data_IF_680452042205
#
_entry.id   IF_680452042205
#
_cell.length_a   1.000
_cell.length_b   1.000
_cell.length_c   1.000
_cell.angle_alpha   90.00
_cell.angle_beta   90.00
_cell.angle_gamma   90.00
#
_symmetry.space_group_name_H-M   'P 1'
#
loop_
_entity.id
_entity.type
_entity.pdbx_description
1 polymer ?
#
# COMPACT_ATOMS: atom_id res chain seq x y z
N UNK A 1 2.50 -0.34 -2.27
CA UNK A 1 2.85 1.02 -2.49
C UNK A 1 3.78 2.02 -1.81
N UNK A 2 3.73 2.37 -0.25
CA UNK A 2 5.14 2.85 0.14
C UNK A 2 6.54 2.71 0.50
N UNK A 3 6.05 1.23 0.49
CA UNK A 3 7.50 0.63 0.89
C UNK A 3 8.27 0.97 2.16
N UNK A 4 7.33 0.60 3.10
CA UNK A 4 7.32 1.37 4.69
C UNK A 4 6.79 0.31 5.48
N UNK A 5 7.56 0.15 6.93
CA UNK A 5 6.83 -1.18 7.67
C UNK A 5 5.76 -0.61 8.03
N UNK A 6 4.10 -1.25 8.47
CA UNK A 6 3.18 -0.59 9.26
C UNK A 6 3.20 -1.79 10.44
N UNK A 7 3.09 -0.63 11.51
CA UNK A 7 2.37 -1.16 12.86
C UNK A 7 1.27 -0.98 12.51
N UNK A 8 0.41 -1.90 12.91
CA UNK A 8 -1.09 -1.85 13.26
C UNK A 8 -1.24 -2.47 14.70
N UNK A 9 -2.03 -1.42 15.11
CA UNK A 9 -2.85 -1.51 16.68
C UNK A 9 -4.07 -1.73 16.49
N UNK A 10 -4.85 -2.85 16.69
CA UNK A 10 -6.73 -2.50 17.45
C UNK A 10 -6.70 -3.18 18.64
N UNK A 11 -8.11 -3.21 19.17
CA UNK A 11 -8.21 -3.57 20.48
C UNK A 11 -8.67 -5.19 20.42
N UNK A 12 -9.92 -5.29 19.36
CA UNK A 12 -10.33 -6.98 19.01
C UNK A 12 -10.08 -7.14 17.35
N UNK A 13 -9.43 -6.41 16.78
CA UNK A 13 -9.09 -6.29 15.00
C UNK A 13 -7.63 -7.32 15.06
N UNK A 14 -6.92 -7.48 14.42
CA UNK A 14 -5.72 -7.81 14.33
C UNK A 14 -4.89 -6.80 14.11
N UNK A 15 -4.12 -6.89 15.33
CA UNK A 15 -2.89 -6.55 15.66
C UNK A 15 -2.26 -6.69 15.35
N UNK A 16 -0.91 -6.36 14.45
CA UNK A 16 0.31 -6.98 13.44
C UNK A 16 1.35 -5.88 12.74
N UNK A 17 2.42 -6.41 12.87
CA UNK A 17 3.70 -5.79 12.27
C UNK A 17 3.76 -6.24 10.73
N UNK A 18 4.01 -5.32 10.08
CA UNK A 18 3.86 -5.91 8.28
C UNK A 18 5.07 -5.20 7.86
N UNK A 19 5.48 -5.70 7.05
CA UNK A 19 6.81 -5.57 6.18
C UNK A 19 6.54 -4.19 5.36
N UNK A 20 7.79 -3.92 4.79
CA UNK A 20 7.70 -2.60 3.52
C UNK A 20 7.23 -3.53 1.95
N UNK A 21 6.82 -5.33 2.52
CA UNK A 21 6.74 -6.02 1.11
C UNK A 21 5.66 -6.27 1.61
N UNK A 22 4.82 -6.20 2.62
CA UNK A 22 3.48 -7.05 2.80
C UNK A 22 3.52 -7.89 3.33
N UNK A 23 4.68 -8.38 4.41
CA UNK A 23 4.87 -9.94 4.84
C UNK A 23 4.55 -9.46 5.88
N UNK A 24 3.98 -10.86 6.90
CA UNK A 24 3.31 -10.28 8.38
C UNK A 24 4.81 -10.50 9.03
N UNK A 25 5.28 -9.77 10.13
CA UNK A 25 5.97 -10.25 10.47
C UNK A 25 6.31 -10.59 12.09
N UNK A 26 4.96 -10.04 12.81
CA UNK A 26 4.64 -10.42 13.59
C UNK A 26 3.32 -10.15 13.79
N UNK A 27 1.97 -11.09 14.55
CA UNK A 27 0.50 -10.79 14.89
C UNK A 27 0.62 -11.28 15.93
N UNK A 28 -0.73 -10.58 16.81
CA UNK A 28 -1.14 -11.37 17.94
C UNK A 28 -2.82 -12.15 17.73
N UNK A 29 -2.98 -12.97 18.51
CA UNK A 29 -3.92 -13.72 18.34
C UNK A 29 -5.15 -12.42 18.52
N UNK A 30 -6.06 -13.35 17.61
CA UNK A 30 -7.69 -11.83 18.06
C UNK A 30 -7.93 -12.25 19.37
N UNK A 31 -9.23 -11.68 19.61
CA UNK A 31 -10.21 -11.92 20.64
C UNK A 31 -9.81 -12.15 21.95
N UNK A 32 -7.80 -11.86 22.39
CA UNK A 32 -7.31 -12.31 23.81
C UNK A 32 -6.57 -10.92 24.16
N UNK A 33 -6.68 -11.04 25.17
CA UNK A 33 -5.36 -9.99 25.50
C UNK A 33 -3.79 -9.99 25.68
N UNK A 34 -3.23 -9.12 24.80
CA UNK A 34 -1.85 -9.73 24.82
C UNK A 34 -1.21 -8.43 23.99
N UNK A 35 0.01 -8.28 24.78
CA UNK A 35 1.25 -7.51 24.13
C UNK A 35 1.95 -7.78 23.13
N UNK A 36 2.70 -6.84 22.00
CA UNK A 36 3.46 -7.18 21.20
C UNK A 36 4.88 -6.65 21.48
N UNK A 37 5.41 -6.99 21.47
CA UNK A 37 7.27 -6.31 21.71
C UNK A 37 7.85 -6.40 20.52
N UNK A 38 8.20 -5.58 19.41
CA UNK A 38 8.97 -5.92 18.23
C UNK A 38 10.18 -4.74 17.96
N UNK A 39 10.77 -5.18 17.04
CA UNK A 39 12.26 -3.84 16.59
C UNK A 39 11.31 -3.79 15.46
N UNK A 40 11.06 -2.45 14.74
CA UNK A 40 10.18 -2.11 13.70
C UNK A 40 11.66 -1.62 12.82
N UNK A 41 11.68 -2.54 11.90
CA UNK A 41 12.89 -2.17 10.98
C UNK A 41 11.99 -0.73 9.78
N UNK A 42 13.60 0.18 9.59
CA UNK A 42 13.36 1.23 9.00
C UNK A 42 13.62 1.02 7.97
N UNK A 43 13.05 1.93 6.63
CA UNK A 43 13.14 1.96 5.52
C UNK A 43 13.33 3.03 4.66
N UNK A 44 14.65 2.99 4.05
CA UNK A 44 14.52 4.87 3.34
C UNK A 44 14.20 4.91 1.75
N UNK A 45 13.91 5.56 0.76
CA UNK A 45 13.53 5.24 -0.36
C UNK A 45 12.27 5.87 -0.56
N UNK A 46 11.92 5.90 -1.94
CA UNK A 46 10.79 6.06 -2.51
C UNK A 46 10.03 4.99 -3.75
N UNK A 47 9.15 4.62 -3.33
CA UNK A 47 8.47 3.63 -4.83
C UNK A 47 7.85 4.19 -5.83
N UNK A 48 7.96 4.47 -7.33
CA UNK A 48 7.06 5.09 -8.43
C UNK A 48 6.11 5.46 -7.68
N UNK A 49 4.97 4.91 -7.04
CA UNK A 49 3.73 5.14 -6.82
C UNK A 49 3.90 5.99 -5.39
N UNK A 50 4.56 6.02 -4.83
CA UNK A 50 4.75 7.12 -3.99
C UNK A 50 4.96 8.63 -4.75
N UNK A 51 5.58 8.52 -5.61
CA UNK A 51 6.38 9.53 -6.30
C UNK A 51 5.17 9.93 -7.32
N UNK A 52 4.59 9.21 -7.92
CA UNK A 52 3.39 9.62 -9.03
C UNK A 52 2.49 9.35 -8.67
N UNK A 53 1.69 8.94 -7.73
CA UNK A 53 0.24 8.08 -6.89
C UNK A 53 -0.21 7.52 -8.66
N UNK A 54 -0.97 7.87 -8.36
CA UNK A 54 -2.09 7.46 -9.14
C UNK A 54 -2.23 8.53 -10.69
N UNK A 55 -1.32 9.02 -10.86
CA UNK A 55 -1.66 9.76 -12.47
C UNK A 55 -0.61 9.72 -13.97
N UNK A 56 -0.10 8.52 -13.33
CA UNK A 56 0.62 7.81 -14.80
C UNK A 56 -0.35 6.91 -15.40
N UNK A 57 -1.28 6.04 -14.32
CA UNK A 57 -2.49 5.85 -14.67
C UNK A 57 -3.53 6.13 -15.66
N UNK A 58 -3.71 7.42 -14.98
CA UNK A 58 -4.86 8.80 -15.45
C UNK A 58 -4.78 9.48 -16.56
N UNK A 59 -3.35 9.46 -16.83
CA UNK A 59 -2.60 9.61 -18.28
C UNK A 59 -2.81 8.67 -19.27
N UNK A 60 -2.94 7.45 -18.76
CA UNK A 60 -3.06 6.22 -19.81
C UNK A 60 -4.42 6.20 -20.36
N UNK A 61 -5.19 6.47 -19.24
CA UNK A 61 -6.58 6.17 -19.63
C UNK A 61 -7.37 7.43 -20.24
N UNK A 62 -7.23 8.42 -19.91
CA UNK A 62 -7.28 9.62 -21.03
C UNK A 62 -6.36 10.11 -22.11
N UNK A 63 -5.57 8.92 -22.35
CA UNK A 63 -4.99 8.93 -23.51
C UNK A 63 -5.47 7.78 -24.46
N UNK A 64 -6.03 7.20 -24.09
CA UNK A 64 -7.28 5.91 -24.73
C UNK A 64 -8.57 6.31 -24.90
N UNK A 65 -9.05 7.01 -23.94
CA UNK A 65 -10.08 7.74 -24.43
C UNK A 65 -10.50 8.56 -25.72
N UNK A 66 -9.00 9.56 -25.31
CA UNK A 66 -9.46 10.53 -26.76
C UNK A 66 -8.88 9.84 -28.12
N UNK A 67 -8.16 8.85 -27.84
CA UNK A 67 -7.66 7.61 -29.05
C UNK A 67 -9.21 7.35 -29.72
N UNK A 68 -9.51 7.07 -28.91
CA UNK A 68 -11.21 6.26 -29.19
C UNK A 68 -12.54 7.42 -29.69
N UNK A 69 -12.00 8.31 -29.43
CA UNK A 69 -12.98 9.50 -29.81
C UNK A 69 -12.19 10.15 -30.98
N UNK A 70 -11.04 9.99 -31.80
CA UNK A 70 -10.68 10.51 -32.62
C UNK A 70 -10.91 9.16 -33.87
N UNK A 71 -10.62 8.16 -33.79
CA UNK A 71 -11.10 7.23 -34.20
C UNK A 71 -12.72 6.75 -34.81
N UNK A 72 -13.61 7.16 -33.57
CA UNK A 72 -14.88 7.60 -33.99
C UNK A 72 -15.58 8.72 -34.93
N UNK A 73 -14.80 9.48 -35.16
CA UNK A 73 -14.95 10.91 -35.83
C UNK A 73 -14.39 10.42 -37.86
N UNK A 74 -13.52 9.87 -37.74
CA UNK A 74 -12.82 9.31 -38.43
C UNK A 74 -13.85 8.33 -39.58
#
# INVERSE_FOLDING_TARGET
ELARSVVRVTNNGVTALISNKGDVLARLPKDEPGVMVQSVPLFTGQTPYSRFGQSPIIALLLGFMAASLIWNRL
#
